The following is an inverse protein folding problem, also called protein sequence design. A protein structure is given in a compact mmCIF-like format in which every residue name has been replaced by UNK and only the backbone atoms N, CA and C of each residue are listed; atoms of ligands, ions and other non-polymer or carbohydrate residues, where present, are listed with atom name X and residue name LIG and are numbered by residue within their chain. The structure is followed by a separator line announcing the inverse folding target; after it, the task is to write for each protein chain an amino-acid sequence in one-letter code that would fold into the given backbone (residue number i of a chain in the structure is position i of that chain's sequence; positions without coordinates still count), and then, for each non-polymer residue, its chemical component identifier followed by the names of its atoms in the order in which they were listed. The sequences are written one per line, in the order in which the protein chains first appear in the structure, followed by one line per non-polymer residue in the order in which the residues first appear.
data_IF_026227595752
#
_entry.id   IF_026227595752
#
_cell.length_a   1.000
_cell.length_b   1.000
_cell.length_c   1.000
_cell.angle_alpha   90.00
_cell.angle_beta   90.00
_cell.angle_gamma   90.00
#
_symmetry.space_group_name_H-M   'P 1'
#
loop_
_entity.id
_entity.type
_entity.pdbx_description
1 polymer ?
#
# COMPACT_ATOMS: atom_id res chain seq x y z
N UNK A 1 15.24 -48.63 -28.69
CA UNK A 1 15.38 -49.34 -27.86
C UNK A 1 16.44 -48.17 -26.92
N UNK A 2 15.92 -47.32 -26.15
CA UNK A 2 16.96 -46.07 -25.85
C UNK A 2 18.01 -47.11 -24.96
N UNK A 3 19.20 -45.86 -25.42
CA UNK A 3 20.42 -46.32 -24.78
C UNK A 3 20.13 -46.08 -23.27
N UNK A 4 20.98 -47.15 -22.44
CA UNK A 4 20.83 -46.82 -20.90
C UNK A 4 21.86 -45.41 -20.42
N UNK A 5 22.99 -44.96 -21.77
CA UNK A 5 23.58 -43.59 -21.24
C UNK A 5 22.47 -42.49 -22.02
N UNK A 6 21.84 -42.66 -22.74
CA UNK A 6 21.01 -41.55 -23.19
C UNK A 6 19.18 -41.55 -22.15
N UNK A 7 18.70 -42.45 -21.69
CA UNK A 7 18.18 -42.61 -20.43
C UNK A 7 18.56 -41.61 -19.34
N UNK A 8 20.04 -41.89 -19.19
CA UNK A 8 20.58 -41.29 -17.69
C UNK A 8 20.56 -39.53 -17.95
N UNK A 9 21.04 -39.19 -19.44
CA UNK A 9 21.02 -38.20 -19.76
C UNK A 9 19.52 -37.29 -19.98
N UNK A 10 18.74 -37.90 -20.54
CA UNK A 10 17.58 -37.36 -20.16
C UNK A 10 16.60 -37.52 -19.07
N UNK A 11 17.34 -38.02 -18.12
CA UNK A 11 16.88 -38.16 -16.58
C UNK A 11 17.34 -37.23 -16.22
N UNK A 12 18.61 -36.57 -16.40
CA UNK A 12 19.65 -35.14 -15.56
C UNK A 12 18.94 -34.01 -16.35
N UNK A 13 18.74 -33.96 -17.94
CA UNK A 13 18.08 -32.79 -18.24
C UNK A 13 16.95 -32.40 -17.48
N UNK A 14 16.13 -33.67 -17.33
CA UNK A 14 14.31 -33.76 -16.73
C UNK A 14 14.78 -33.10 -15.13
N UNK A 15 15.62 -33.67 -14.40
CA UNK A 15 15.97 -32.74 -13.04
C UNK A 15 16.27 -31.27 -13.24
N UNK A 16 17.23 -30.94 -14.61
CA UNK A 16 17.51 -29.81 -14.31
C UNK A 16 16.76 -28.61 -14.60
N UNK A 17 15.16 -29.49 -15.63
CA UNK A 17 14.02 -28.52 -15.80
C UNK A 17 13.06 -28.40 -15.07
N UNK A 18 13.57 -29.20 -14.04
CA UNK A 18 12.26 -29.60 -12.88
C UNK A 18 12.42 -28.32 -11.83
N UNK A 19 13.88 -27.68 -11.51
CA UNK A 19 14.00 -26.78 -10.71
C UNK A 19 13.45 -25.27 -11.13
N UNK A 20 13.07 -25.28 -12.36
CA UNK A 20 12.06 -23.68 -12.92
C UNK A 20 11.14 -24.06 -12.24
N UNK A 21 11.14 -24.27 -11.22
CA UNK A 21 9.81 -23.79 -10.03
C UNK A 21 10.17 -22.54 -9.46
N UNK A 22 8.94 -21.37 -10.17
CA UNK A 22 9.19 -19.82 -9.35
C UNK A 22 8.86 -20.77 -7.33
N UNK A 23 10.29 -19.91 -6.87
CA UNK A 23 10.58 -20.25 -5.41
C UNK A 23 9.76 -19.15 -4.87
N UNK A 24 8.15 -19.54 -4.35
CA UNK A 24 7.28 -18.47 -3.29
C UNK A 24 8.08 -18.73 -2.03
N UNK A 25 9.96 -18.94 -2.61
CA UNK A 25 10.67 -18.25 -1.11
C UNK A 25 9.93 -17.21 -1.06
N UNK A 26 9.17 -17.47 1.01
CA UNK A 26 8.96 -16.22 1.44
C UNK A 26 10.39 -15.40 2.48
N UNK A 27 10.57 -14.68 1.19
CA UNK A 27 11.84 -13.46 1.48
C UNK A 27 11.72 -12.41 2.69
N UNK A 28 10.52 -12.07 2.37
CA UNK A 28 9.53 -10.85 3.22
C UNK A 28 8.65 -11.03 3.89
N UNK A 29 8.31 -11.33 5.32
CA UNK A 29 7.08 -11.12 5.99
C UNK A 29 6.47 -10.04 6.02
N UNK A 30 5.32 -9.89 5.53
CA UNK A 30 4.43 -7.95 5.93
C UNK A 30 3.54 -8.21 6.74
N UNK A 31 2.97 -7.51 7.14
CA UNK A 31 1.45 -7.18 8.14
C UNK A 31 1.45 -5.67 8.12
N UNK A 32 0.06 -5.69 7.74
CA UNK A 32 -0.52 -4.17 8.07
C UNK A 32 -0.41 -3.96 9.38
N UNK A 33 0.00 -2.91 10.02
CA UNK A 33 -0.56 -2.23 11.27
C UNK A 33 -1.26 -1.06 11.39
N UNK A 34 -1.74 -0.56 12.62
CA UNK A 34 -2.61 0.72 12.49
C UNK A 34 -1.63 1.82 12.29
N UNK A 35 -2.05 2.79 11.70
CA UNK A 35 -1.42 3.71 11.73
C UNK A 35 -2.29 5.57 13.27
N UNK A 36 -1.08 5.80 14.25
CA UNK A 36 -1.50 6.57 15.00
C UNK A 36 -1.94 8.16 14.22
N UNK A 37 -1.61 8.53 12.83
CA UNK A 37 -1.46 9.37 12.18
C UNK A 37 -2.96 9.75 11.56
N UNK A 38 -3.35 11.01 11.90
CA UNK A 38 -4.44 12.01 10.91
C UNK A 38 -4.80 11.54 9.95
N UNK A 39 -6.21 11.46 9.32
CA UNK A 39 -6.57 11.48 7.88
C UNK A 39 -6.67 13.20 7.54
N UNK A 40 -5.86 13.49 6.75
CA UNK A 40 -5.64 14.40 6.11
C UNK A 40 -6.89 15.15 4.94
N UNK A 41 -7.39 16.20 5.41
CA UNK A 41 -8.71 16.62 4.06
C UNK A 41 -8.10 18.02 3.73
N UNK A 42 -7.99 18.06 2.59
CA UNK A 42 -7.49 18.55 1.58
C UNK A 42 -8.42 19.78 0.68
N UNK A 43 -8.22 21.63 1.42
CA UNK A 43 -9.38 21.96 -0.11
C UNK A 43 -8.60 21.90 -1.45
N UNK A 44 -9.40 22.47 -2.32
CA UNK A 44 -8.79 22.58 -3.58
C UNK A 44 -8.57 24.14 -3.66
N UNK A 45 -7.56 24.43 -4.31
CA UNK A 45 -6.99 26.11 -4.49
C UNK A 45 -8.45 27.29 -4.19
N UNK A 46 -9.18 26.63 -4.88
CA UNK A 46 -10.49 27.87 -5.11
C UNK A 46 -11.32 27.99 -4.23
N UNK A 47 -11.30 27.18 -2.77
CA UNK A 47 -11.89 26.83 -1.76
C UNK A 47 -12.92 26.36 -2.13
N UNK A 48 -13.45 25.61 -2.94
CA UNK A 48 -14.95 25.45 -2.95
C UNK A 48 -15.20 24.19 -2.87
N UNK A 49 -14.48 23.49 -2.35
CA UNK A 49 -14.88 21.72 -1.79
C UNK A 49 -13.05 21.20 -1.24
N UNK A 50 -13.69 19.90 -0.74
CA UNK A 50 -12.39 19.32 -0.04
C UNK A 50 -12.20 18.65 -1.96
N UNK A 51 -10.77 18.63 -1.82
CA UNK A 51 -10.36 18.23 -3.20
C UNK A 51 -10.23 16.09 -3.12
N UNK A 52 -9.30 16.59 -1.61
CA UNK A 52 -8.74 15.26 -1.65
C UNK A 52 -8.83 14.55 -0.08
N UNK A 53 -8.71 13.29 0.23
CA UNK A 53 -8.42 12.70 1.43
C UNK A 53 -7.31 11.86 1.61
N UNK A 54 -6.72 12.50 2.95
CA UNK A 54 -5.11 11.59 2.34
C UNK A 54 -5.24 10.31 3.82
N UNK A 55 -5.55 8.76 3.84
CA UNK A 55 -5.64 7.90 4.35
C UNK A 55 -4.12 7.70 4.66
N UNK A 56 -4.04 7.56 6.23
CA UNK A 56 -3.24 7.00 6.90
C UNK A 56 -2.62 5.74 6.82
N UNK A 57 -1.59 5.22 6.76
CA UNK A 57 -1.55 3.16 6.47
C UNK A 57 -0.63 3.13 7.01
N UNK A 58 -0.33 1.95 7.76
CA UNK A 58 1.46 1.46 7.61
C UNK A 58 1.51 -0.02 7.92
N UNK A 59 2.75 -0.35 7.41
CA UNK A 59 3.13 -1.75 7.63
C UNK A 59 4.37 -1.67 8.37
N UNK A 60 4.46 -3.28 8.30
CA UNK A 60 5.46 -3.32 8.77
C UNK A 60 6.79 -4.87 8.25
N UNK A 61 7.74 -4.42 8.30
CA UNK A 61 8.27 -5.19 6.95
C UNK A 61 9.58 -6.09 7.94
N UNK A 62 9.88 -7.55 7.77
CA UNK A 62 10.60 -8.45 8.06
C UNK A 62 11.65 -9.35 7.02
N UNK A 63 12.72 -9.20 6.70
CA UNK A 63 13.64 -10.33 5.74
C UNK A 63 13.30 -11.61 6.95
N UNK A 64 13.12 -12.67 5.83
CA UNK A 64 13.27 -14.43 6.26
C UNK A 64 14.41 -14.81 5.68
N UNK A 65 15.50 -14.21 5.04
CA UNK A 65 15.85 -14.72 4.23
C UNK A 65 17.71 -13.97 4.85
N UNK A 66 19.17 -14.54 4.13
CA UNK A 66 20.42 -14.44 4.80
C UNK A 66 20.81 -12.94 3.53
N UNK A 67 20.12 -12.98 2.40
CA UNK A 67 20.56 -11.73 1.35
C UNK A 67 20.00 -10.74 2.22
N UNK A 68 21.07 -9.47 1.65
CA UNK A 68 20.17 -8.05 2.12
C UNK A 68 19.02 -8.02 0.96
N UNK A 69 18.27 -7.47 1.79
CA UNK A 69 16.62 -7.08 1.01
C UNK A 69 16.48 -5.89 1.45
N UNK A 70 15.97 -5.44 0.43
CA UNK A 70 15.38 -3.50 0.70
C UNK A 70 13.98 -3.41 0.15
N UNK A 71 13.20 -2.51 0.80
CA UNK A 71 12.23 -1.89 0.22
C UNK A 71 12.41 -0.83 -0.94
N UNK A 72 11.79 -0.98 -1.68
CA UNK A 72 11.91 -0.07 -3.07
C UNK A 72 10.85 0.94 -3.30
N UNK A 73 9.54 0.20 -3.65
CA UNK A 73 8.33 1.27 -3.90
C UNK A 73 7.36 0.32 -3.83
N UNK A 74 6.02 1.09 -3.34
CA UNK A 74 5.10 0.45 -4.18
C UNK A 74 3.79 0.85 -4.89
N UNK A 75 3.26 -0.21 -5.46
CA UNK A 75 1.92 0.29 -6.32
C UNK A 75 0.62 0.00 -6.04
N UNK A 76 -0.20 0.72 -6.34
CA UNK A 76 -1.84 1.01 -5.48
C UNK A 76 -2.77 0.95 -6.33
N UNK A 77 -3.67 0.09 -6.50
CA UNK A 77 -4.54 -0.22 -6.92
C UNK A 77 -6.08 0.02 -6.18
N UNK A 78 -6.63 1.17 -6.44
CA UNK A 78 -8.02 1.10 -6.07
C UNK A 78 -9.16 0.61 -6.23
N UNK A 79 -9.94 0.29 -6.17
CA UNK A 79 -10.81 -0.25 -6.30
C UNK A 79 -11.83 0.82 -6.94
N UNK A 80 -12.09 1.96 -6.77
CA UNK A 80 -12.89 2.96 -7.22
C UNK A 80 -11.70 3.76 -8.45
N UNK A 81 -11.80 4.02 -9.10
CA UNK A 81 -10.70 3.90 -10.44
C UNK A 81 -10.89 5.60 -10.23
N UNK A 82 -12.45 6.11 -9.96
CA UNK A 82 -12.22 7.83 -10.47
C UNK A 82 -11.99 8.38 -9.61
N UNK A 83 -11.25 7.42 -8.22
CA UNK A 83 -10.97 8.50 -6.68
C UNK A 83 -9.62 7.93 -6.93
N UNK A 84 -8.73 7.38 -7.23
CA UNK A 84 -7.48 6.80 -7.65
C UNK A 84 -6.65 8.38 -8.07
N UNK A 85 -5.72 8.81 -6.93
CA UNK A 85 -4.74 9.82 -7.40
C UNK A 85 -3.56 8.90 -8.10
N UNK A 86 -3.32 7.66 -8.76
CA UNK A 86 -2.63 6.86 -9.57
C UNK A 86 -1.31 6.52 -8.06
N UNK A 87 -0.41 6.34 -8.77
CA UNK A 87 0.88 5.51 -7.87
C UNK A 87 1.60 6.57 -7.11
N UNK A 88 1.78 7.66 -7.43
CA UNK A 88 2.93 9.06 -6.85
C UNK A 88 1.54 9.13 -5.88
N UNK A 89 0.42 9.27 -5.70
CA UNK A 89 -0.58 9.66 -4.83
C UNK A 89 -0.29 8.70 -3.84
N UNK A 90 0.13 7.50 -3.28
CA UNK A 90 0.36 6.36 -2.23
C UNK A 90 1.41 5.87 -1.88
N UNK A 91 2.27 6.44 -1.30
CA UNK A 91 3.31 5.91 -0.55
C UNK A 91 3.94 5.61 0.51
N UNK A 92 4.92 5.01 0.52
CA UNK A 92 5.43 4.30 1.95
C UNK A 92 6.35 4.81 2.17
N UNK A 93 6.65 5.20 3.59
CA UNK A 93 8.30 5.94 3.91
C UNK A 93 8.87 4.88 5.22
N UNK A 94 9.63 4.62 5.36
CA UNK A 94 10.46 4.41 6.85
C UNK A 94 10.67 5.58 7.81
N UNK A 95 10.89 5.08 9.15
CA UNK A 95 11.80 5.82 9.77
C UNK A 95 13.53 5.89 9.56
N UNK A 96 13.81 6.92 9.51
CA UNK A 96 14.92 7.21 9.27
C UNK A 96 15.91 6.76 7.89
N UNK A 97 15.02 7.15 6.98
CA UNK A 97 15.59 6.82 5.73
C UNK A 97 16.78 5.93 5.71
N UNK A 98 16.41 4.54 5.94
CA UNK A 98 17.24 2.94 4.91
C UNK A 98 15.66 2.14 5.18
N UNK A 99 15.71 1.79 3.80
CA UNK A 99 14.92 1.01 3.24
C UNK A 99 15.79 -0.67 3.80
N UNK A 100 16.76 -0.23 4.38
CA UNK A 100 17.02 -1.93 4.51
C UNK A 100 16.35 -2.75 5.31
N UNK A 101 16.37 -4.17 5.39
CA UNK A 101 15.43 -5.17 6.16
C UNK A 101 16.09 -5.85 7.11
N UNK A 102 15.90 -5.77 8.18
CA UNK A 102 16.34 -7.09 9.45
C UNK A 102 15.22 -8.26 9.71
N UNK A 103 15.75 -9.30 10.39
CA UNK A 103 14.87 -9.69 10.74
C UNK A 103 14.04 -9.58 11.69
N UNK A 104 14.17 -8.38 12.67
CA UNK A 104 13.10 -7.73 13.14
C UNK A 104 11.92 -7.10 12.27
N UNK A 105 10.86 -6.79 13.07
CA UNK A 105 9.78 -5.93 11.89
C UNK A 105 10.47 -4.51 11.96
N UNK A 106 10.10 -3.72 10.93
CA UNK A 106 10.60 -2.76 10.79
C UNK A 106 9.13 -2.11 10.04
N UNK A 107 9.10 -0.77 11.09
CA UNK A 107 7.67 0.19 10.47
C UNK A 107 8.08 0.92 9.32
N UNK A 108 6.99 0.78 8.62
CA UNK A 108 7.10 2.27 7.26
C UNK A 108 5.50 2.53 7.52
N UNK A 109 5.61 3.63 7.68
CA UNK A 109 4.51 5.32 7.64
C UNK A 109 4.22 5.16 6.50
N UNK A 110 2.95 5.25 5.96
CA UNK A 110 2.00 5.59 4.36
C UNK A 110 1.35 6.91 4.43
N UNK A 111 0.41 7.16 3.27
CA UNK A 111 -0.73 7.77 3.23
C UNK A 111 -1.08 7.16 1.72
N UNK A 112 -2.35 7.09 1.42
CA UNK A 112 -2.94 6.64 0.52
C UNK A 112 -4.01 8.14 0.00
N UNK A 113 -3.58 8.37 -0.99
CA UNK A 113 -4.65 9.67 -1.64
C UNK A 113 -5.78 8.94 -2.50
N UNK A 114 -6.91 10.18 -1.81
CA UNK A 114 -8.17 9.90 -2.90
C UNK A 114 -8.69 10.89 -3.67
N UNK A 115 -8.80 11.04 -4.43
CA UNK A 115 -9.49 12.06 -5.19
C UNK A 115 -10.95 12.19 -5.00
N UNK A 116 -11.79 12.61 -4.33
CA UNK A 116 -13.05 12.59 -3.95
C UNK A 116 -13.76 13.69 -4.27
N UNK A 117 -13.15 15.03 -5.17
CA UNK A 117 -13.93 15.73 -5.99
C UNK A 117 -15.12 15.47 -6.87
N UNK A 118 -15.07 14.44 -7.67
CA UNK A 118 -16.31 13.88 -8.13
C UNK A 118 -17.20 13.29 -7.44
N UNK A 119 -17.17 12.88 -6.53
CA UNK A 119 -18.25 12.29 -5.42
C UNK A 119 -18.77 12.95 -4.82
N UNK A 120 -20.03 13.53 -5.10
CA UNK A 120 -20.80 14.00 -4.42
C UNK A 120 -21.59 13.39 -2.91
N UNK A 121 -21.76 12.10 -2.82
CA UNK A 121 -21.94 11.20 -1.67
C UNK A 121 -20.86 12.10 -0.84
N UNK A 122 -19.71 11.63 -0.91
CA UNK A 122 -18.42 11.96 -0.08
C UNK A 122 -18.90 12.94 0.67
N UNK A 123 -18.56 14.62 -0.65
CA UNK A 123 -18.61 15.87 -0.61
C UNK A 123 -19.90 16.57 0.40
N UNK A 124 -20.64 15.48 0.18
CA UNK A 124 -21.96 15.59 1.17
C UNK A 124 -21.72 15.63 3.08
N UNK A 125 -21.02 14.38 3.01
CA UNK A 125 -20.56 13.57 4.22
C UNK A 125 -19.48 14.78 4.97
N UNK A 126 -18.96 14.82 4.14
CA UNK A 126 -17.85 15.24 4.45
C UNK A 126 -18.15 17.00 4.94
N UNK A 127 -19.01 17.89 4.75
CA UNK A 127 -19.27 18.82 4.44
C UNK A 127 -19.27 20.03 5.46
N UNK A 128 -19.29 19.15 7.06
CA UNK A 128 -18.61 19.46 8.42
C UNK A 128 -17.39 19.99 8.14
N UNK A 129 -16.60 18.86 7.66
CA UNK A 129 -15.18 19.33 7.80
C UNK A 129 -15.32 20.48 6.51
N UNK A 130 -15.83 20.72 5.94
CA UNK A 130 -15.87 21.74 4.75
C UNK A 130 -15.96 23.30 5.41
N UNK A 131 -17.35 23.21 6.15
CA UNK A 131 -17.66 24.22 6.59
C UNK A 131 -16.46 25.08 8.27
N UNK A 132 -15.94 23.94 8.78
CA UNK A 132 -14.69 23.66 9.95
C UNK A 132 -13.96 24.62 8.96
N UNK A 133 -13.33 24.12 7.78
CA UNK A 133 -11.95 24.81 7.41
C UNK A 133 -12.49 26.52 6.96
N UNK A 134 -13.59 26.52 6.27
CA UNK A 134 -14.19 28.00 5.75
C UNK A 134 -14.08 28.73 7.25
N UNK A 135 -14.68 28.12 8.25
CA UNK A 135 -14.88 29.14 9.39
C UNK A 135 -12.92 29.64 10.41
N UNK A 136 -12.17 28.28 10.21
CA UNK A 136 -10.81 28.39 10.40
C UNK A 136 -9.99 29.20 9.24
N UNK A 137 -10.60 29.84 8.13
CA UNK A 137 -9.76 30.22 6.95
C UNK A 137 -8.59 29.01 6.45
N UNK A 138 -8.23 27.87 7.14
CA UNK A 138 -7.53 26.69 6.47
C UNK A 138 -7.91 25.71 5.45
N UNK A 139 -6.94 25.82 4.22
CA UNK A 139 -7.12 24.88 3.21
C UNK A 139 -6.85 23.38 3.38
N UNK A 140 -6.23 23.02 5.09
CA UNK A 140 -6.05 21.59 5.19
C UNK A 140 -6.24 21.26 7.13
N UNK A 141 -6.98 20.14 6.88
CA UNK A 141 -7.04 19.90 8.30
C UNK A 141 -6.83 18.67 8.72
N UNK A 142 -6.91 17.97 9.90
CA UNK A 142 -5.93 16.91 10.39
C UNK A 142 -7.47 16.42 10.80
N UNK A 143 -7.60 15.11 10.73
CA UNK A 143 -8.67 14.56 11.80
C UNK A 143 -8.04 13.38 11.97
N UNK A 144 -8.44 13.18 13.58
CA UNK A 144 -7.88 11.75 14.37
C UNK A 144 -8.54 10.55 13.77
N UNK A 145 -7.88 9.73 13.27
CA UNK A 145 -8.11 8.46 12.07
C UNK A 145 -9.11 7.69 13.38
N UNK A 146 -9.19 7.38 14.83
CA UNK A 146 -10.36 6.89 15.40
C UNK A 146 -11.58 7.84 15.09
N UNK A 147 -11.60 9.47 15.42
CA UNK A 147 -12.87 9.99 15.10
C UNK A 147 -13.36 9.60 13.92
N UNK A 148 -12.67 9.96 12.95
CA UNK A 148 -12.91 9.64 11.07
C UNK A 148 -13.48 8.30 11.02
N UNK A 149 -13.02 7.07 11.12
CA UNK A 149 -13.20 5.77 11.29
C UNK A 149 -14.54 5.26 11.74
N UNK A 150 -15.02 6.27 12.77
CA UNK A 150 -16.36 6.10 13.59
C UNK A 150 -17.44 6.84 12.88
N UNK A 151 -17.23 8.27 12.39
CA UNK A 151 -18.44 8.21 12.04
C UNK A 151 -18.26 8.87 10.39
N UNK A 152 -17.58 8.19 9.57
CA UNK A 152 -17.60 8.42 8.44
C UNK A 152 -16.85 6.47 7.61
N UNK A 153 -17.25 5.65 8.57
CA UNK A 153 -17.51 3.96 7.97
C UNK A 153 -18.11 3.99 6.72
N UNK A 154 -18.74 4.36 6.49
CA UNK A 154 -19.58 4.26 5.16
C UNK A 154 -18.89 4.51 4.15
N UNK A 155 -17.86 6.15 4.37
CA UNK A 155 -17.28 5.93 3.12
C UNK A 155 -15.84 5.13 3.00
N UNK A 156 -15.53 4.60 4.20
CA UNK A 156 -14.21 3.62 3.80
C UNK A 156 -15.19 2.14 3.43
N UNK A 157 -16.32 1.63 3.68
CA UNK A 157 -16.71 0.34 3.03
C UNK A 157 -17.28 0.22 1.87
N UNK A 158 -17.81 1.49 1.56
CA UNK A 158 -18.33 1.66 -0.13
C UNK A 158 -17.40 2.39 -0.91
N UNK A 159 -16.39 2.96 -0.54
CA UNK A 159 -15.18 3.79 -2.03
C UNK A 159 -14.21 3.18 -1.57
N UNK A 160 -13.48 2.82 -0.54
CA UNK A 160 -11.91 2.29 -0.42
C UNK A 160 -11.76 0.54 0.22
N UNK A 161 -13.01 -0.30 0.87
CA UNK A 161 -12.83 -1.36 0.94
C UNK A 161 -12.76 -1.61 -0.16
N UNK A 162 -11.41 -3.49 -0.38
CA UNK A 162 -11.18 -3.83 -1.59
C UNK A 162 -10.61 -3.17 -1.92
N UNK A 163 -9.56 -2.09 -2.27
CA UNK A 163 -8.16 -1.42 -2.26
C UNK A 163 -7.17 -2.67 -2.32
N UNK A 164 -6.08 -2.71 -2.65
CA UNK A 164 -5.17 -3.33 -2.86
C UNK A 164 -3.70 -2.50 -3.18
N UNK A 165 -2.97 -3.43 -2.63
CA UNK A 165 -1.13 -2.38 -2.97
C UNK A 165 -0.37 -3.63 -3.01
N UNK A 166 0.55 -3.76 -4.00
CA UNK A 166 1.89 -4.42 -4.13
C UNK A 166 2.99 -3.65 -3.67
N UNK A 167 3.69 -4.40 -2.66
CA UNK A 167 5.18 -3.71 -2.22
C UNK A 167 6.45 -4.42 -2.79
N UNK A 168 7.16 -3.39 -3.55
CA UNK A 168 8.10 -3.91 -3.95
C UNK A 168 9.45 -4.41 -3.46
N UNK A 169 10.23 -5.05 -3.22
CA UNK A 169 11.44 -5.09 -2.33
C UNK A 169 12.51 -5.85 -3.35
N UNK A 170 14.03 -5.60 -3.43
CA UNK A 170 14.91 -6.35 -4.16
C UNK A 170 16.02 -6.84 -3.13
N UNK A 171 16.93 -7.71 -3.97
CA UNK A 171 18.26 -8.17 -2.82
C UNK A 171 19.11 -7.69 -3.82
N UNK A 172 18.97 -6.09 -5.02
CA UNK A 172 19.92 -6.12 -5.95
C UNK A 172 20.55 -6.72 -7.15
N UNK A 173 19.92 -8.41 -7.30
CA UNK A 173 19.21 -8.95 -8.52
C UNK A 173 18.13 -8.90 -8.60
N UNK A 174 17.15 -9.45 -8.01
CA UNK A 174 15.84 -9.49 -8.53
C UNK A 174 14.60 -9.03 -7.57
N UNK A 175 13.32 -8.66 -8.21
CA UNK A 175 12.18 -7.93 -7.19
C UNK A 175 11.53 -9.29 -6.63
N UNK A 176 11.34 -8.83 -5.42
CA UNK A 176 10.23 -10.08 -4.58
C UNK A 176 8.75 -9.08 -4.55
N UNK A 177 8.37 -9.10 -4.96
CA UNK A 177 6.73 -8.37 -5.40
C UNK A 177 5.82 -9.13 -4.47
N UNK A 178 5.07 -8.47 -3.21
CA UNK A 178 4.18 -9.20 -2.29
C UNK A 178 2.56 -8.31 -2.67
N UNK A 179 1.73 -8.87 -3.31
CA UNK A 179 0.58 -8.20 -3.44
C UNK A 179 -0.15 -8.09 -2.00
N UNK A 180 -0.98 -7.49 -1.93
CA UNK A 180 -1.80 -7.40 -0.62
C UNK A 180 -3.51 -6.84 -1.09
N UNK A 181 -4.33 -7.37 0.51
CA UNK A 181 -5.37 -6.23 0.57
C UNK A 181 -4.83 -5.05 1.55
N UNK A 182 -5.56 -4.33 1.37
CA UNK A 182 -5.58 -3.06 2.27
C UNK A 182 -6.66 -3.19 3.13
N UNK A 183 -6.43 -3.10 4.53
CA UNK A 183 -7.72 -3.01 5.40
C UNK A 183 -7.22 -1.72 5.91
N UNK A 184 -8.55 -1.24 6.44
CA UNK A 184 -8.88 0.39 6.81
C UNK A 184 -9.22 0.41 8.52
N UNK A 185 -9.17 -0.86 9.06
CA UNK A 185 -9.45 -0.77 10.67
C UNK A 185 -8.74 -0.44 11.39
#
# INVERSE_FOLDING_TARGET
MIDKNMMRIILILAICFLVGCASNENVVSVRQVKSDEPIVLRMRKDRTFIHSLLYPVAFEFKKNDSRDIYYAENSYWAKNKDMSPGTAGCFLWEENDDEHLSYAYKRFNGTIKYIIDKNDTIKERLSVYYKKMMDEEKDTIHVPLKEFNSNFGYIIDNFFEGDSIYLHFHDHKRWHDIPLRVSFD
#
